data_IF_691886483967
#
_entry.id   IF_691886483967
#
_cell.length_a   1.000
_cell.length_b   1.000
_cell.length_c   1.000
_cell.angle_alpha   90.00
_cell.angle_beta   90.00
_cell.angle_gamma   90.00
#
_symmetry.space_group_name_H-M   'P 1'
#
loop_
_entity.id
_entity.type
_entity.pdbx_description
1 polymer ?
#
# COMPACT_ATOMS: atom_id res chain seq x y z
N UNK A 1 -66.83 -16.94 -3.03
CA UNK A 1 -65.85 -15.77 -1.82
C UNK A 1 -64.80 -16.43 -1.38
N UNK A 2 -63.90 -17.08 -1.46
CA UNK A 2 -62.56 -18.24 -1.51
C UNK A 2 -61.75 -17.34 -1.04
N UNK A 3 -61.10 -16.88 0.27
CA UNK A 3 -59.83 -16.22 0.61
C UNK A 3 -58.64 -17.31 0.15
N UNK A 4 -57.96 -17.10 -1.05
CA UNK A 4 -56.93 -17.93 -1.57
C UNK A 4 -55.67 -17.51 -0.34
N UNK A 5 -55.37 -18.16 0.66
CA UNK A 5 -54.34 -18.04 1.49
C UNK A 5 -52.62 -18.23 0.40
N UNK A 6 -52.26 -17.04 0.07
CA UNK A 6 -51.01 -16.94 -0.54
C UNK A 6 -49.99 -17.56 0.77
N UNK A 7 -49.64 -18.45 0.51
CA UNK A 7 -48.32 -19.07 1.62
C UNK A 7 -47.25 -18.46 1.20
N UNK A 8 -46.77 -16.96 1.80
CA UNK A 8 -45.88 -16.33 1.68
C UNK A 8 -44.91 -17.23 2.13
N UNK A 9 -43.87 -18.67 1.43
CA UNK A 9 -42.97 -18.58 2.00
C UNK A 9 -41.86 -17.76 1.83
N UNK A 10 -41.86 -17.42 3.04
CA UNK A 10 -40.75 -17.04 3.94
C UNK A 10 -39.47 -18.27 3.22
N UNK A 11 -38.23 -17.91 2.12
CA UNK A 11 -37.71 -18.26 2.39
C UNK A 11 -36.48 -17.58 3.42
N UNK A 12 -36.50 -18.51 4.46
CA UNK A 12 -35.75 -18.35 5.42
C UNK A 12 -34.15 -18.82 4.78
N UNK A 13 -33.23 -17.54 4.69
CA UNK A 13 -31.74 -17.59 4.09
C UNK A 13 -31.37 -18.58 5.04
N UNK A 14 -30.74 -19.62 4.55
CA UNK A 14 -30.21 -20.50 5.64
C UNK A 14 -28.38 -19.47 5.64
N UNK A 15 -28.33 -19.72 6.69
CA UNK A 15 -26.92 -18.40 6.52
C UNK A 15 -25.68 -19.37 5.60
N UNK A 16 -25.52 -18.43 4.88
CA UNK A 16 -24.61 -19.03 3.95
C UNK A 16 -23.31 -19.35 4.14
N UNK A 17 -23.41 -20.71 4.69
CA UNK A 17 -21.62 -21.57 5.85
C UNK A 17 -20.65 -21.19 4.63
N UNK A 18 -20.07 -19.88 4.37
CA UNK A 18 -19.25 -20.04 4.06
C UNK A 18 -18.10 -21.10 4.21
N UNK A 19 -17.83 -22.36 3.33
CA UNK A 19 -16.24 -23.26 3.55
C UNK A 19 -15.08 -22.21 3.85
N UNK A 20 -14.60 -22.34 5.42
CA UNK A 20 -13.19 -22.44 5.33
C UNK A 20 -12.52 -23.05 4.90
N UNK A 21 -11.26 -22.06 4.43
CA UNK A 21 -10.28 -23.30 3.73
C UNK A 21 -9.18 -22.39 3.93
N UNK A 22 -8.24 -23.45 4.54
CA UNK A 22 -6.99 -22.72 5.07
C UNK A 22 -5.70 -22.47 3.88
N UNK A 23 -5.00 -21.15 4.32
CA UNK A 23 -3.97 -21.15 3.09
C UNK A 23 -2.79 -20.37 3.60
N UNK A 24 -1.85 -20.01 2.95
CA UNK A 24 -0.78 -19.73 3.25
C UNK A 24 -0.31 -18.65 2.93
N UNK A 25 0.75 -17.78 3.54
CA UNK A 25 1.07 -16.50 2.63
C UNK A 25 1.83 -16.28 2.60
N UNK A 26 2.33 -16.35 1.66
CA UNK A 26 3.70 -15.85 0.55
C UNK A 26 3.98 -14.38 0.37
N UNK A 27 5.12 -13.54 0.35
CA UNK A 27 5.22 -12.82 -0.22
C UNK A 27 5.62 -12.75 -1.46
N UNK A 28 4.69 -11.62 -2.04
CA UNK A 28 4.34 -11.87 -3.39
C UNK A 28 5.64 -10.74 -4.06
N UNK A 29 6.78 -11.68 -4.92
CA UNK A 29 7.42 -11.09 -5.77
C UNK A 29 6.54 -10.19 -6.80
N UNK A 30 7.03 -8.87 -7.49
CA UNK A 30 6.14 -8.21 -8.55
C UNK A 30 6.99 -8.85 -10.15
N UNK A 31 6.21 -9.64 -10.78
CA UNK A 31 6.82 -9.97 -11.69
C UNK A 31 7.73 -9.36 -12.68
N UNK A 32 7.43 -8.69 -12.70
CA UNK A 32 8.15 -6.66 -13.58
C UNK A 32 9.34 -6.25 -12.50
N UNK A 33 9.83 -6.35 -11.69
CA UNK A 33 10.44 -5.99 -10.48
C UNK A 33 10.07 -4.79 -9.86
N UNK A 34 10.91 -4.09 -9.52
CA UNK A 34 11.08 -2.56 -8.49
C UNK A 34 10.84 -1.32 -9.73
N UNK A 35 11.50 -1.36 -11.24
CA UNK A 35 10.94 0.15 -12.04
C UNK A 35 10.32 0.44 -11.86
N UNK A 36 9.02 -0.22 -12.04
CA UNK A 36 7.95 0.43 -11.67
C UNK A 36 7.19 1.03 -10.88
N UNK A 37 7.61 0.62 -9.84
CA UNK A 37 6.84 1.25 -8.08
C UNK A 37 8.15 2.29 -7.99
N UNK A 38 9.10 1.93 -8.72
CA UNK A 38 10.28 3.98 -8.49
C UNK A 38 9.78 4.55 -9.64
N UNK A 39 8.99 4.40 -10.34
CA UNK A 39 8.46 5.34 -11.38
C UNK A 39 7.39 6.16 -10.76
N UNK A 40 6.46 5.55 -10.12
CA UNK A 40 5.14 5.20 -9.33
C UNK A 40 5.45 6.74 -8.62
N UNK A 41 6.60 5.66 -7.95
CA UNK A 41 6.86 6.40 -6.32
C UNK A 41 8.03 8.09 -6.68
N UNK A 42 7.82 8.65 -8.00
CA UNK A 42 9.21 9.35 -8.39
C UNK A 42 8.79 11.22 -8.12
N UNK A 43 6.97 11.36 -8.45
CA UNK A 43 6.51 12.58 -7.92
C UNK A 43 6.92 13.01 -6.58
N UNK A 44 7.12 12.26 -5.59
CA UNK A 44 6.97 12.29 -4.17
C UNK A 44 8.58 12.55 -3.76
N UNK A 45 9.09 11.64 -4.39
CA UNK A 45 10.87 11.34 -4.14
C UNK A 45 11.54 12.14 -4.82
N UNK A 46 11.12 12.70 -5.97
CA UNK A 46 12.20 13.89 -6.61
C UNK A 46 11.88 15.36 -5.86
N UNK A 47 10.32 15.54 -5.36
CA UNK A 47 10.09 16.67 -4.45
C UNK A 47 10.84 17.09 -3.24
N UNK A 48 10.76 15.32 -2.65
CA UNK A 48 12.01 15.16 -1.25
C UNK A 48 13.29 15.47 -1.80
N UNK A 49 14.00 14.30 -2.39
CA UNK A 49 15.12 15.22 -3.27
C UNK A 49 15.68 16.56 -3.05
N UNK A 50 14.68 17.02 -4.04
CA UNK A 50 15.02 18.71 -4.09
C UNK A 50 15.11 19.27 -3.37
N UNK A 51 14.16 18.93 -1.95
CA UNK A 51 14.04 19.77 -0.54
C UNK A 51 15.17 19.94 0.18
N UNK A 52 15.72 17.97 0.22
CA UNK A 52 17.18 18.27 0.76
C UNK A 52 18.32 18.30 0.39
N UNK A 53 18.29 18.71 -0.96
CA UNK A 53 19.46 18.69 -1.56
C UNK A 53 19.64 20.52 -1.26
N UNK A 54 18.19 21.30 -1.49
CA UNK A 54 18.45 22.27 -1.06
C UNK A 54 19.05 22.64 0.26
N UNK A 55 18.11 22.09 1.27
CA UNK A 55 18.98 22.26 2.56
C UNK A 55 20.34 21.85 2.79
N UNK A 56 20.78 20.71 1.81
CA UNK A 56 22.26 20.91 2.38
C UNK A 56 23.14 21.80 1.60
N UNK A 57 22.59 22.39 0.32
CA UNK A 57 23.41 22.91 -0.48
C UNK A 57 23.41 24.49 0.32
N UNK A 58 22.33 24.55 1.12
CA UNK A 58 22.30 25.74 2.11
C UNK A 58 23.65 26.03 3.35
N UNK A 59 23.71 25.07 3.61
CA UNK A 59 24.69 24.73 4.98
C UNK A 59 25.98 24.18 4.67
N UNK A 60 26.10 23.97 3.30
CA UNK A 60 27.92 23.24 3.43
C UNK A 60 28.78 23.67 2.28
N UNK A 61 29.82 23.88 3.09
CA UNK A 61 30.23 24.70 2.10
C UNK A 61 31.36 23.84 0.97
N UNK A 62 31.03 23.09 1.04
CA UNK A 62 31.53 22.03 -0.25
C UNK A 62 31.19 22.59 -1.78
N UNK A 63 32.21 22.60 -3.00
CA UNK A 63 31.55 22.54 -4.61
C UNK A 63 30.35 21.88 -4.58
N UNK A 64 29.32 23.27 -5.52
CA UNK A 64 27.82 22.37 -5.77
C UNK A 64 27.71 21.10 -6.53
N UNK A 65 28.15 20.72 -7.00
CA UNK A 65 28.44 19.37 -7.62
C UNK A 65 28.98 18.25 -6.91
N UNK A 66 29.87 18.35 -5.99
CA UNK A 66 30.56 17.38 -5.29
C UNK A 66 29.01 17.24 -4.31
N UNK A 67 29.02 19.02 -3.58
CA UNK A 67 27.70 18.72 -2.85
C UNK A 67 26.40 18.52 -3.19
N UNK A 68 25.61 18.45 -4.44
CA UNK A 68 24.94 17.71 -4.62
C UNK A 68 24.71 16.34 -4.95
N UNK A 69 25.97 15.70 -5.49
CA UNK A 69 26.25 14.20 -5.32
C UNK A 69 26.25 13.15 -3.78
N UNK A 70 26.73 13.63 -3.34
CA UNK A 70 26.92 13.44 -2.02
C UNK A 70 25.70 13.90 -1.14
N UNK A 71 24.46 14.62 -1.23
CA UNK A 71 23.50 14.94 -0.40
C UNK A 71 22.63 13.35 -1.43
N UNK A 72 22.54 13.54 -2.71
CA UNK A 72 21.71 12.83 -2.98
C UNK A 72 22.19 11.10 -2.12
N UNK A 73 23.58 10.64 -2.40
CA UNK A 73 24.14 9.30 -2.21
C UNK A 73 23.30 9.40 -0.37
N UNK A 74 23.36 10.76 0.40
CA UNK A 74 23.08 10.54 1.37
C UNK A 74 21.50 10.99 2.40
N UNK A 75 21.04 11.09 1.31
CA UNK A 75 19.42 10.92 1.34
C UNK A 75 18.72 9.75 0.77
N UNK A 76 19.54 8.83 -0.24
CA UNK A 76 19.30 7.86 -0.71
C UNK A 76 19.69 6.84 0.25
N UNK A 77 20.27 6.62 1.14
CA UNK A 77 20.96 5.83 2.52
C UNK A 77 20.45 6.01 3.56
N UNK A 78 20.07 7.10 4.03
CA UNK A 78 19.47 7.78 5.64
C UNK A 78 17.89 8.08 5.13
N UNK A 79 17.12 8.09 4.22
CA UNK A 79 15.66 8.77 3.94
C UNK A 79 14.85 7.15 3.07
N UNK A 80 15.65 7.01 2.02
CA UNK A 80 14.75 6.59 0.52
C UNK A 80 14.72 4.97 1.36
N UNK A 81 16.17 4.40 1.64
CA UNK A 81 15.71 3.03 1.64
C UNK A 81 15.19 2.53 3.31
N UNK A 82 15.69 3.37 4.40
CA UNK A 82 15.16 2.90 5.66
C UNK A 82 13.43 3.19 5.34
N UNK A 83 13.52 4.47 4.98
CA UNK A 83 11.88 4.82 5.21
C UNK A 83 10.66 3.70 4.48
N UNK A 84 11.56 3.79 2.60
CA UNK A 84 10.37 2.73 2.33
C UNK A 84 10.81 0.99 2.95
N UNK A 85 11.67 0.59 3.55
CA UNK A 85 11.49 -0.71 4.08
C UNK A 85 10.68 -0.56 5.17
N UNK A 86 10.46 0.66 5.46
CA UNK A 86 9.84 0.52 6.61
C UNK A 86 8.70 0.55 6.83
N UNK A 87 7.86 1.27 5.42
CA UNK A 87 6.65 1.55 5.29
C UNK A 87 6.20 0.58 4.87
N UNK A 88 6.86 -0.37 3.82
CA UNK A 88 6.68 -1.80 3.32
C UNK A 88 6.39 -3.01 4.53
N UNK A 89 7.30 -2.89 5.45
CA UNK A 89 6.96 -4.18 6.81
C UNK A 89 5.81 -3.76 7.34
N UNK A 90 5.40 -2.23 7.34
CA UNK A 90 3.94 -1.49 8.12
C UNK A 90 3.08 -2.03 7.46
N UNK A 91 2.93 -1.97 6.09
CA UNK A 91 1.89 -2.53 5.19
C UNK A 91 1.59 -3.98 5.51
N UNK A 92 2.72 -4.69 5.03
CA UNK A 92 2.69 -5.90 5.04
C UNK A 92 2.65 -6.99 6.21
N UNK A 93 2.85 -6.13 7.59
CA UNK A 93 2.81 -6.40 8.99
C UNK A 93 0.64 -6.84 9.01
N UNK A 94 0.05 -6.20 8.34
CA UNK A 94 -1.66 -5.81 8.78
C UNK A 94 -2.32 -6.60 7.43
N UNK A 95 -2.24 -7.48 6.42
CA UNK A 95 -2.39 -8.12 5.52
C UNK A 95 -3.51 -8.07 5.19
N UNK A 96 -4.65 -8.38 6.19
CA UNK A 96 -6.12 -7.93 6.17
C UNK A 96 -6.66 -6.68 6.00
N UNK A 97 -5.72 -5.71 6.84
CA UNK A 97 -6.64 -4.23 6.37
C UNK A 97 -6.21 -3.89 5.21
N UNK A 98 -4.82 -4.37 4.30
CA UNK A 98 -4.70 -3.78 2.71
C UNK A 98 -5.00 -5.36 1.77
N UNK A 99 -5.97 -5.76 1.96
CA UNK A 99 -6.61 -6.56 1.47
C UNK A 99 -4.95 -7.85 0.46
N UNK A 100 -4.56 -7.82 1.29
CA UNK A 100 -2.70 -8.89 1.25
C UNK A 100 -2.07 -8.48 0.22
N UNK A 101 -2.13 -6.74 0.55
CA UNK A 101 -0.85 -6.76 -0.23
C UNK A 101 0.59 -6.92 0.34
N UNK A 102 1.26 -7.35 -0.87
CA UNK A 102 2.75 -7.65 -0.70
C UNK A 102 2.45 -9.32 -0.38
N UNK A 103 1.33 -9.95 -0.82
CA UNK A 103 1.30 -11.24 -0.37
C UNK A 103 0.26 -11.67 -1.35
N UNK A 104 0.77 -13.43 -1.84
CA UNK A 104 0.18 -14.13 -2.70
C UNK A 104 -0.18 -14.98 -1.54
N UNK A 105 -1.81 -15.54 -1.84
CA UNK A 105 -3.06 -16.44 -1.31
C UNK A 105 -2.37 -18.03 -1.74
N UNK A 106 -1.90 -18.63 -1.10
CA UNK A 106 -1.38 -19.72 -1.75
C UNK A 106 -3.17 -21.38 -1.10
N UNK A 107 -3.76 -21.42 -1.08
CA UNK A 107 -4.73 -22.80 -0.74
C UNK A 107 -3.92 -23.69 -0.60
N UNK A 108 -4.06 -24.68 1.06
CA UNK A 108 -4.11 -25.56 0.78
C UNK A 108 -4.57 -26.89 0.32
N UNK A 109 -5.80 -26.28 -0.09
CA UNK A 109 -6.56 -27.03 -0.62
C UNK A 109 -6.92 -26.87 -1.99
N UNK A 110 -7.22 -27.46 -2.98
CA UNK A 110 -7.60 -27.80 -4.25
C UNK A 110 -8.68 -26.72 -3.96
N UNK A 111 -9.40 -25.90 -4.63
CA UNK A 111 -10.34 -24.48 -5.03
C UNK A 111 -10.25 -24.01 -6.14
N UNK A 112 -11.51 -24.50 -6.87
CA UNK A 112 -11.89 -24.50 -8.07
C UNK A 112 -11.91 -23.19 -8.78
N UNK A 113 -11.40 -22.26 -9.92
CA UNK A 113 -11.93 -21.13 -9.56
C UNK A 113 -13.16 -20.40 -9.28
N UNK A 114 -14.20 -21.48 -9.54
CA UNK A 114 -15.71 -21.56 -9.31
C UNK A 114 -16.23 -20.95 -7.85
N UNK A 115 -15.13 -22.01 -6.96
CA UNK A 115 -15.62 -21.66 -5.54
C UNK A 115 -14.67 -20.42 -4.75
N UNK A 116 -13.59 -20.25 -5.81
CA UNK A 116 -13.03 -19.04 -5.07
C UNK A 116 -13.70 -17.70 -4.23
N UNK A 117 -14.39 -17.44 -4.57
CA UNK A 117 -15.35 -16.64 -4.08
C UNK A 117 -16.49 -16.68 -3.20
N UNK A 118 -16.25 -18.18 -2.93
CA UNK A 118 -17.64 -18.89 -1.75
C UNK A 118 -16.97 -19.04 -0.53
N UNK A 119 -15.31 -19.60 -0.92
CA UNK A 119 -14.70 -19.95 0.57
C UNK A 119 -14.12 -18.48 1.32
N UNK A 120 -14.61 -18.36 2.24
CA UNK A 120 -13.17 -17.73 3.21
C UNK A 120 -11.98 -18.15 3.64
N UNK A 121 -10.79 -17.97 3.29
CA UNK A 121 -9.75 -17.83 3.50
C UNK A 121 -9.18 -17.93 5.12
N UNK A 122 -8.88 -18.67 5.71
CA UNK A 122 -8.08 -18.57 7.02
C UNK A 122 -6.78 -18.55 6.80
N UNK A 123 -5.87 -17.76 7.43
CA UNK A 123 -4.79 -17.49 7.62
C UNK A 123 -3.98 -18.65 8.09
N UNK A 124 -2.62 -19.58 7.80
CA UNK A 124 -2.07 -20.23 8.73
C UNK A 124 -0.80 -20.32 8.94
N UNK A 125 0.34 -20.52 7.90
CA UNK A 125 0.99 -19.26 8.01
C UNK A 125 1.72 -18.54 7.26
N UNK A 126 2.65 -17.66 7.61
CA UNK A 126 3.08 -16.61 6.93
C UNK A 126 4.74 -16.41 6.66
N UNK A 127 5.05 -16.53 5.23
CA UNK A 127 6.19 -16.48 5.33
C UNK A 127 6.52 -15.46 4.17
N UNK A 128 8.07 -14.97 4.42
CA UNK A 128 8.79 -14.28 3.78
C UNK A 128 9.78 -14.69 3.26
N UNK A 129 9.44 -13.72 1.82
CA UNK A 129 11.16 -14.87 1.15
C UNK A 129 12.40 -13.81 1.49
N UNK A 130 13.35 -14.95 1.29
CA UNK A 130 14.68 -14.43 1.87
C UNK A 130 14.98 -13.04 1.49
N UNK A 131 15.91 -12.40 2.31
CA UNK A 131 15.93 -10.85 2.54
C UNK A 131 17.35 -10.73 1.73
N UNK A 132 17.16 -10.79 -0.10
CA UNK A 132 18.64 -10.30 -0.74
C UNK A 132 18.47 -8.71 -1.08
N UNK A 133 19.59 -8.03 -1.38
CA UNK A 133 19.83 -6.74 -2.21
C UNK A 133 18.68 -6.36 -3.16
N UNK A 134 18.65 -7.41 -3.98
CA UNK A 134 17.09 -6.74 -5.47
C UNK A 134 16.32 -6.89 -4.33
N UNK A 135 15.90 -7.49 -3.47
CA UNK A 135 14.72 -7.63 -2.56
C UNK A 135 14.01 -6.35 -1.76
N UNK A 136 15.35 -6.39 -0.92
CA UNK A 136 15.18 -5.35 0.05
C UNK A 136 15.37 -3.93 -1.14
N UNK A 137 15.79 -3.73 -2.13
CA UNK A 137 15.58 -2.53 -2.97
C UNK A 137 14.08 -2.68 -3.68
N UNK A 138 12.97 -3.79 -3.90
CA UNK A 138 12.01 -4.15 -4.24
C UNK A 138 11.20 -3.19 -3.18
N UNK A 139 11.33 -4.54 -2.26
CA UNK A 139 10.32 -3.75 -1.04
C UNK A 139 10.54 -2.01 -1.01
N UNK A 140 11.80 -1.53 -0.46
CA UNK A 140 11.90 0.15 -0.45
C UNK A 140 10.93 1.08 -1.51
N UNK A 141 10.76 0.33 -3.20
CA UNK A 141 10.13 0.52 -3.83
C UNK A 141 8.20 0.87 -3.96
N UNK A 142 8.58 -0.42 -3.16
CA UNK A 142 6.95 -0.74 -3.04
C UNK A 142 6.23 0.30 -1.66
N UNK A 143 7.40 0.04 -1.02
CA UNK A 143 6.84 0.98 0.34
C UNK A 143 6.76 2.89 0.04
N UNK A 144 7.29 3.17 -0.97
CA UNK A 144 7.82 4.44 -1.20
C UNK A 144 6.61 4.99 -2.12
N UNK A 145 5.38 3.49 -3.13
CA UNK A 145 4.58 4.01 -3.17
C UNK A 145 3.19 3.44 -2.30
N UNK A 146 3.33 2.88 -1.25
CA UNK A 146 2.38 3.18 -0.41
C UNK A 146 2.41 4.48 0.51
N UNK A 147 3.56 5.28 0.90
CA UNK A 147 3.65 6.74 0.93
C UNK A 147 2.87 7.32 0.53
N UNK A 148 3.48 7.48 -0.91
CA UNK A 148 2.82 8.16 -1.98
C UNK A 148 0.98 8.46 -2.00
N UNK A 149 0.77 7.01 -1.97
CA UNK A 149 -0.95 6.87 -1.84
C UNK A 149 -0.98 7.43 -0.72
N UNK A 150 -0.60 6.96 0.52
CA UNK A 150 -1.27 7.54 1.57
C UNK A 150 -1.10 9.54 1.59
N UNK A 151 0.22 9.77 1.32
CA UNK A 151 0.19 11.11 1.65
C UNK A 151 -0.66 11.77 0.50
N UNK A 152 -1.03 11.29 -0.75
CA UNK A 152 -2.66 11.71 -1.65
C UNK A 152 -3.57 11.90 -0.59
N UNK A 153 -4.13 10.63 -0.08
CA UNK A 153 -5.34 10.34 0.20
C UNK A 153 -5.63 11.54 1.17
N UNK A 154 -4.22 11.48 2.30
CA UNK A 154 -3.94 12.35 3.89
C UNK A 154 -4.52 13.86 3.36
N UNK A 155 -4.19 14.42 2.19
CA UNK A 155 -3.62 15.56 1.73
C UNK A 155 -5.15 15.80 0.91
N UNK A 156 -5.69 15.04 0.60
CA UNK A 156 -6.90 15.03 -0.10
C UNK A 156 -8.27 15.47 1.29
N UNK A 157 -8.23 14.40 2.13
CA UNK A 157 -8.93 14.67 3.50
C UNK A 157 -9.01 16.32 4.39
N UNK A 158 -7.72 16.42 4.47
CA UNK A 158 -7.16 17.80 4.68
C UNK A 158 -7.74 18.67 4.05
N UNK A 159 -7.52 18.86 1.90
CA UNK A 159 -8.33 19.92 1.55
C UNK A 159 -10.12 20.16 2.09
N UNK A 160 -10.69 19.12 2.74
CA UNK A 160 -12.17 19.34 3.23
C UNK A 160 -11.78 20.58 4.29
N UNK A 161 -11.42 20.04 5.16
CA UNK A 161 -11.71 21.64 6.06
C UNK A 161 -11.15 22.72 5.61
N UNK A 162 -10.14 22.65 5.03
CA UNK A 162 -9.37 24.01 3.96
C UNK A 162 -10.12 24.24 3.47
N UNK A 163 -11.24 23.57 2.39
CA UNK A 163 -12.15 24.22 1.49
C UNK A 163 -13.48 24.90 2.31
N UNK A 164 -13.38 24.28 3.73
CA UNK A 164 -14.45 25.05 4.11
C UNK A 164 -14.43 25.88 5.11
N UNK A 165 -13.28 26.10 5.59
CA UNK A 165 -12.53 27.11 6.05
C UNK A 165 -12.07 28.31 5.07
N UNK A 166 -11.76 28.25 3.46
CA UNK A 166 -11.88 28.99 2.36
C UNK A 166 -13.12 30.15 1.70
N UNK A 167 -14.14 28.94 2.28
CA UNK A 167 -15.60 29.30 1.96
C UNK A 167 -16.03 30.67 2.50
N UNK A 168 -15.84 29.68 3.97
CA UNK A 168 -16.63 30.52 5.42
C UNK A 168 -16.14 31.99 6.01
N UNK A 169 -14.91 32.42 5.44
CA UNK A 169 -13.66 32.91 5.66
C UNK A 169 -13.74 34.05 4.69
N UNK A 170 -14.47 34.40 3.60
CA UNK A 170 -14.65 35.34 2.51
C UNK A 170 -13.89 35.35 1.66
N UNK A 171 -12.81 34.42 0.98
CA UNK A 171 -12.23 34.47 -0.07
C UNK A 171 -12.90 33.90 -1.55
N UNK A 172 -14.13 33.91 -1.21
CA UNK A 172 -15.30 33.59 -2.27
C UNK A 172 -17.02 35.05 -2.47
N UNK A 173 -16.40 35.93 -2.07
CA UNK A 173 -17.04 37.17 -2.59
C UNK A 173 -16.03 38.36 -3.74
#
# INVERSE_FOLDING_TARGET
>A
MSAEKMNENTTESAPVVRRRVEADLTEASPEGGAIGHWILASPMLLFMAWFWVDIVNYYSPLPRLVDYALALIVFAGLIVLPLGLAAHYFVTSLPRLFHNAGWTLVPRESVSEAEQYLVRYVYRDRRRAASTWPRLWERAAQGWVYLEITTIFVGAILMIPLFFSASEFGFGR
#
